data_IF_120224227085
#
_entry.id   IF_120224227085
#
_cell.length_a   1.000
_cell.length_b   1.000
_cell.length_c   1.000
_cell.angle_alpha   90.00
_cell.angle_beta   90.00
_cell.angle_gamma   90.00
#
_symmetry.space_group_name_H-M   'P 1'
#
loop_
_entity.id
_entity.type
_entity.pdbx_description
1 polymer ?
#
# COMPACT_ATOMS: atom_id res chain seq x y z
N UNK A 1 -7.70 23.88 -11.87
CA UNK A 1 -6.21 22.66 -11.76
C UNK A 1 -6.77 22.06 -12.84
N UNK A 2 -5.61 22.40 -13.30
CA UNK A 2 -4.82 21.24 -15.06
C UNK A 2 -4.32 20.19 -14.43
N UNK A 3 -5.66 19.55 -15.16
CA UNK A 3 -5.48 18.10 -14.54
C UNK A 3 -4.33 17.83 -15.89
N UNK A 4 -3.12 17.35 -15.52
CA UNK A 4 -1.98 17.04 -16.33
C UNK A 4 -2.75 15.86 -17.48
N UNK A 5 -2.40 16.18 -18.90
CA UNK A 5 -3.07 15.85 -19.99
C UNK A 5 -2.69 13.81 -20.38
N UNK A 6 -1.69 13.43 -19.27
CA UNK A 6 -1.71 12.12 -19.13
C UNK A 6 -2.51 10.81 -18.21
N UNK A 7 -2.93 12.32 -17.19
CA UNK A 7 -3.77 11.40 -15.86
C UNK A 7 -4.50 10.30 -16.45
N UNK A 8 -5.45 10.66 -17.43
CA UNK A 8 -6.30 9.41 -17.81
C UNK A 8 -5.82 8.24 -18.68
N UNK A 9 -5.00 8.21 -19.22
CA UNK A 9 -4.16 7.12 -19.58
C UNK A 9 -3.55 6.60 -18.92
N UNK A 10 -2.46 7.22 -17.71
CA UNK A 10 -2.09 6.26 -16.77
C UNK A 10 -3.59 5.40 -16.16
N UNK A 11 -4.35 6.01 -15.65
CA UNK A 11 -5.30 5.21 -15.10
C UNK A 11 -5.83 4.32 -15.89
N UNK A 12 -6.34 4.62 -17.55
CA UNK A 12 -7.25 3.35 -17.81
C UNK A 12 -5.78 2.17 -18.46
N UNK A 13 -4.52 2.59 -17.98
CA UNK A 13 -3.64 1.39 -18.21
C UNK A 13 -2.94 1.16 -17.28
N UNK A 14 -3.29 1.66 -15.92
CA UNK A 14 -3.18 0.95 -14.46
C UNK A 14 -4.15 0.07 -14.64
N UNK A 15 -5.52 -0.15 -15.27
CA UNK A 15 -7.01 -0.87 -14.48
C UNK A 15 -6.50 -2.23 -14.95
N UNK A 16 -6.84 -3.36 -14.39
CA UNK A 16 -6.55 -4.49 -14.53
C UNK A 16 -7.77 -4.90 -15.57
N UNK A 17 -7.79 -6.17 -16.78
CA UNK A 17 -8.65 -6.52 -17.84
C UNK A 17 -9.97 -6.96 -16.85
N UNK A 18 -9.84 -7.21 -15.81
CA UNK A 18 -11.36 -7.34 -15.24
C UNK A 18 -12.31 -6.18 -14.80
N UNK A 19 -11.33 -4.96 -14.64
CA UNK A 19 -11.60 -3.40 -14.45
C UNK A 19 -12.72 -3.09 -15.61
N UNK A 20 -11.27 -2.99 -16.51
CA UNK A 20 -11.87 -2.26 -17.80
C UNK A 20 -12.89 -3.49 -18.51
N UNK A 21 -13.58 -4.57 -18.26
CA UNK A 21 -14.45 -5.31 -18.93
C UNK A 21 -15.33 -4.79 -17.81
N UNK A 22 -15.47 -4.31 -16.45
CA UNK A 22 -16.51 -4.21 -15.77
C UNK A 22 -16.73 -2.66 -16.06
N UNK A 23 -16.04 -2.01 -16.11
CA UNK A 23 -16.25 -0.32 -17.09
C UNK A 23 -17.35 -0.56 -17.90
N UNK A 24 -16.62 -1.19 -18.95
CA UNK A 24 -17.26 -1.69 -20.47
C UNK A 24 -18.76 -2.21 -20.30
N UNK A 25 -18.83 -2.97 -19.61
CA UNK A 25 -20.66 -4.02 -19.11
C UNK A 25 -21.27 -2.59 -18.84
N UNK A 26 -21.20 -1.84 -17.78
CA UNK A 26 -21.77 -1.50 -16.64
C UNK A 26 -22.21 0.38 -16.70
N UNK A 27 -21.05 0.98 -17.13
CA UNK A 27 -21.01 2.20 -17.46
C UNK A 27 -20.33 2.85 -19.22
N UNK A 28 -19.90 1.56 -20.09
CA UNK A 28 -20.42 2.38 -21.01
C UNK A 28 -20.91 1.21 -22.62
N UNK A 29 -21.79 0.99 -21.99
CA UNK A 29 -23.06 -0.36 -22.45
C UNK A 29 -23.60 0.82 -23.72
N UNK A 30 -23.73 2.09 -23.54
CA UNK A 30 -24.16 2.73 -25.11
C UNK A 30 -23.11 2.93 -25.45
N UNK A 31 -22.82 3.00 -26.80
CA UNK A 31 -21.53 3.54 -27.48
C UNK A 31 -22.18 5.24 -28.15
N UNK A 32 -20.88 5.52 -27.41
CA UNK A 32 -21.12 7.20 -26.86
C UNK A 32 -19.84 7.79 -27.10
N UNK A 33 -19.51 9.22 -27.75
CA UNK A 33 -18.05 9.65 -27.44
C UNK A 33 -17.44 9.64 -26.33
N UNK A 34 -17.50 9.33 -24.77
CA UNK A 34 -17.25 9.45 -23.85
C UNK A 34 -16.24 7.90 -23.76
N UNK A 35 -17.00 6.78 -24.25
CA UNK A 35 -17.08 5.82 -24.64
C UNK A 35 -15.74 4.97 -25.57
N UNK A 36 -16.13 6.30 -27.04
CA UNK A 36 -15.06 5.71 -27.90
C UNK A 36 -13.41 6.56 -27.68
N UNK A 37 -13.60 7.06 -26.25
CA UNK A 37 -12.74 7.76 -26.19
C UNK A 37 -11.38 6.93 -25.09
N UNK A 38 -12.66 6.14 -24.37
CA UNK A 38 -11.44 5.62 -23.85
C UNK A 38 -10.81 4.14 -24.13
N UNK A 39 -11.53 3.61 -25.37
CA UNK A 39 -10.95 2.30 -26.13
C UNK A 39 -9.68 2.64 -26.97
N UNK A 40 -10.08 3.73 -27.53
CA UNK A 40 -8.92 4.79 -28.47
C UNK A 40 -7.66 4.94 -27.52
N UNK A 41 -7.66 5.84 -26.15
CA UNK A 41 -6.93 5.73 -25.31
C UNK A 41 -6.15 4.10 -24.84
N UNK A 42 -6.84 3.66 -24.59
CA UNK A 42 -6.53 2.56 -23.96
C UNK A 42 -6.18 1.21 -25.24
N UNK A 43 -5.90 1.96 -26.08
CA UNK A 43 -5.12 0.88 -27.70
C UNK A 43 -3.79 1.69 -28.12
N UNK A 44 -3.66 3.23 -27.41
CA UNK A 44 -2.31 3.58 -27.53
C UNK A 44 -0.90 3.02 -26.52
N UNK A 45 0.23 3.36 -27.50
CA UNK A 45 1.38 2.70 -26.61
C UNK A 45 2.08 3.34 -25.83
N UNK A 46 1.81 5.11 -26.48
CA UNK A 46 2.08 6.52 -25.86
C UNK A 46 0.67 7.20 -25.72
N UNK A 47 0.85 7.80 -24.57
CA UNK A 47 -0.61 8.73 -24.89
C UNK A 47 0.10 10.54 -25.35
N UNK A 48 -0.15 10.78 -26.62
CA UNK A 48 0.17 11.87 -27.28
C UNK A 48 -1.48 12.68 -27.33
N UNK A 49 -1.30 13.64 -27.11
CA UNK A 49 -3.07 14.70 -26.92
C UNK A 49 -3.46 14.88 -28.77
N UNK A 50 -2.43 15.06 -29.61
CA UNK A 50 -2.39 15.48 -30.87
C UNK A 50 -3.27 14.60 -31.68
N UNK A 51 -2.50 13.13 -31.41
CA UNK A 51 -3.09 11.92 -32.00
C UNK A 51 -4.71 11.92 -31.68
N UNK A 52 -4.71 11.68 -30.55
CA UNK A 52 -6.05 11.86 -30.18
C UNK A 52 -7.33 12.99 -30.77
N UNK A 53 -6.39 14.12 -31.14
CA UNK A 53 -7.39 15.32 -31.57
C UNK A 53 -7.78 14.48 -32.95
N UNK A 54 -6.25 14.32 -33.58
CA UNK A 54 -6.45 13.81 -34.90
C UNK A 54 -7.98 12.80 -35.64
N UNK A 55 -7.71 11.92 -34.21
CA UNK A 55 -8.89 11.02 -34.53
C UNK A 55 -10.33 11.17 -34.82
N UNK A 56 -9.97 11.91 -33.57
CA UNK A 56 -11.57 12.56 -33.85
C UNK A 56 -12.22 13.93 -34.26
N UNK A 57 -11.34 14.24 -35.55
CA UNK A 57 -11.32 15.23 -35.66
C UNK A 57 -12.39 15.75 -36.33
N UNK A 58 -13.07 15.13 -36.75
CA UNK A 58 -14.75 15.10 -37.27
C UNK A 58 -16.00 15.06 -36.62
N UNK A 59 -15.28 14.95 -35.26
CA UNK A 59 -16.31 14.78 -34.04
C UNK A 59 -16.55 15.89 -32.95
N UNK A 60 -17.66 16.31 -32.70
CA UNK A 60 -17.89 17.58 -31.37
C UNK A 60 -16.42 16.94 -30.16
N UNK A 61 -16.00 15.76 -29.90
CA UNK A 61 -15.05 15.51 -29.30
C UNK A 61 -13.65 15.78 -29.25
N UNK A 62 -12.88 16.50 -30.39
CA UNK A 62 -11.91 17.29 -31.18
C UNK A 62 -11.75 18.56 -30.43
N UNK A 63 -13.13 19.30 -30.60
CA UNK A 63 -13.89 20.66 -30.02
C UNK A 63 -13.48 21.00 -28.50
N UNK A 64 -13.74 19.76 -27.69
CA UNK A 64 -13.94 19.59 -26.54
C UNK A 64 -13.45 18.92 -25.25
N UNK A 65 -12.41 18.07 -25.95
CA UNK A 65 -11.51 17.40 -25.76
C UNK A 65 -11.26 17.25 -24.06
N UNK A 66 -11.30 18.70 -23.61
CA UNK A 66 -11.01 18.42 -22.33
C UNK A 66 -12.67 18.22 -21.37
N UNK A 67 -13.48 18.19 -22.00
CA UNK A 67 -14.83 18.24 -20.99
C UNK A 67 -14.84 16.87 -21.43
N UNK A 68 -14.54 15.70 -22.27
CA UNK A 68 -14.91 14.72 -22.53
C UNK A 68 -13.86 13.91 -21.57
N UNK A 69 -12.37 14.61 -21.44
CA UNK A 69 -11.33 14.21 -20.38
C UNK A 69 -12.24 13.50 -18.74
N UNK A 70 -12.62 14.82 -18.68
CA UNK A 70 -13.49 15.26 -17.22
C UNK A 70 -14.34 14.33 -17.06
N UNK A 71 -15.11 13.76 -17.90
CA UNK A 71 -16.39 13.06 -18.00
C UNK A 71 -15.92 11.84 -18.01
N UNK A 72 -15.10 11.40 -18.56
CA UNK A 72 -14.37 9.78 -18.35
C UNK A 72 -13.40 9.26 -17.61
N UNK A 73 -12.88 10.46 -16.89
CA UNK A 73 -12.31 10.35 -15.39
C UNK A 73 -13.32 10.46 -13.97
N UNK A 74 -14.29 10.69 -14.23
CA UNK A 74 -15.39 10.55 -13.47
C UNK A 74 -16.25 9.44 -13.48
N UNK A 75 -16.30 8.69 -14.73
CA UNK A 75 -17.43 7.26 -15.08
C UNK A 75 -15.99 6.46 -14.61
N UNK A 76 -14.72 6.54 -15.01
CA UNK A 76 -13.58 5.71 -14.42
C UNK A 76 -13.42 5.53 -13.07
N UNK A 77 -13.61 6.67 -12.70
CA UNK A 77 -13.50 6.49 -11.19
C UNK A 77 -14.69 6.22 -10.21
N UNK A 78 -15.82 6.32 -10.80
CA UNK A 78 -17.11 5.80 -10.49
C UNK A 78 -17.32 4.08 -10.60
N UNK A 79 -16.86 4.15 -11.86
CA UNK A 79 -16.33 2.20 -11.83
C UNK A 79 -15.65 2.06 -11.17
N UNK A 80 -14.51 2.13 -10.96
CA UNK A 80 -13.77 1.73 -10.03
C UNK A 80 -13.84 1.55 -8.89
N UNK A 81 -14.96 2.77 -8.27
CA UNK A 81 -15.15 2.69 -6.40
C UNK A 81 -16.38 1.37 -6.99
N UNK A 82 -17.43 1.59 -7.62
CA UNK A 82 -18.56 0.51 -7.13
C UNK A 82 -17.64 -1.05 -7.67
N UNK A 83 -16.66 -0.89 -8.17
CA UNK A 83 -15.97 -2.42 -8.86
C UNK A 83 -15.28 -3.02 -7.71
N UNK A 84 -14.72 -2.02 -6.51
CA UNK A 84 -13.81 -2.42 -5.65
C UNK A 84 -14.72 -2.29 -4.02
N UNK A 85 -15.93 -1.32 -4.01
CA UNK A 85 -16.87 -1.06 -3.06
C UNK A 85 -17.33 -2.51 -2.00
N UNK A 86 -17.40 -3.74 -2.80
CA UNK A 86 -17.67 -4.87 -2.42
C UNK A 86 -16.73 -6.13 -2.10
N UNK A 87 -15.44 -5.57 -2.07
CA UNK A 87 -14.08 -6.33 -1.77
C UNK A 87 -13.44 -5.53 -0.42
N UNK A 88 -14.17 -4.35 -0.39
CA UNK A 88 -12.65 -3.62 0.37
C UNK A 88 -13.45 -3.23 1.43
N UNK A 89 -12.55 -3.45 2.88
CA UNK A 89 -13.41 -3.28 3.70
C UNK A 89 -14.39 -2.32 4.95
N UNK A 90 -13.07 -0.80 4.41
CA UNK A 90 -13.45 0.27 4.67
C UNK A 90 -14.59 0.60 3.85
N UNK A 91 -14.41 0.14 2.40
CA UNK A 91 -15.94 0.61 1.74
C UNK A 91 -16.80 -0.04 2.08
N UNK A 92 -16.65 -1.40 2.52
CA UNK A 92 -17.98 -1.63 3.48
C UNK A 92 -18.55 -1.23 4.53
N UNK A 93 -17.64 -0.45 5.15
CA UNK A 93 -18.01 -0.15 6.54
C UNK A 93 -18.50 1.73 6.12
N UNK A 94 -18.08 2.20 4.76
CA UNK A 94 -18.29 3.49 4.50
C UNK A 94 -20.30 3.23 3.75
N UNK A 95 -20.38 2.43 3.39
CA UNK A 95 -21.61 1.99 2.55
C UNK A 95 -22.25 1.80 3.49
N UNK A 96 -22.03 0.84 4.25
CA UNK A 96 -22.95 0.53 5.60
C UNK A 96 -23.25 1.81 6.49
N UNK A 97 -22.38 2.64 6.77
CA UNK A 97 -22.66 3.53 7.68
C UNK A 97 -23.94 5.11 6.95
N UNK A 98 -23.66 4.71 5.43
CA UNK A 98 -24.65 5.59 4.37
C UNK A 98 -26.22 4.85 4.69
N UNK A 99 -25.71 3.74 5.10
CA UNK A 99 -27.33 2.52 4.80
C UNK A 99 -28.02 2.99 5.95
N UNK A 100 -26.85 2.98 7.29
CA UNK A 100 -27.63 3.65 8.38
C UNK A 100 -28.54 4.95 8.30
N UNK A 101 -27.38 5.93 7.61
CA UNK A 101 -28.25 7.07 7.28
C UNK A 101 -29.72 7.05 6.73
N UNK A 102 -29.63 6.44 6.04
CA UNK A 102 -30.84 5.93 4.82
C UNK A 102 -31.72 5.73 5.75
N UNK A 103 -31.90 4.51 6.43
CA UNK A 103 -32.46 3.93 7.42
C UNK A 103 -32.95 4.72 8.75
N UNK A 104 -31.98 5.76 9.33
CA UNK A 104 -32.67 7.10 9.92
C UNK A 104 -33.69 7.95 9.45
N UNK A 105 -33.55 8.54 8.43
CA UNK A 105 -34.15 9.17 7.07
C UNK A 105 -35.59 8.67 7.04
N UNK A 106 -35.67 7.49 6.88
CA UNK A 106 -36.71 6.75 6.73
C UNK A 106 -37.47 6.46 8.02
N UNK A 107 -37.11 6.53 8.91
CA UNK A 107 -37.84 6.44 9.99
C UNK A 107 -37.86 5.01 11.13
N UNK A 108 -36.82 4.41 10.13
CA UNK A 108 -36.62 2.23 10.65
C UNK A 108 -35.29 2.89 11.64
N UNK A 109 -35.62 3.08 12.69
CA UNK A 109 -34.58 3.26 13.95
C UNK A 109 -34.40 1.87 14.69
N UNK A 110 -34.54 0.76 14.25
CA UNK A 110 -34.47 -0.63 14.44
C UNK A 110 -33.35 -1.45 13.89
N UNK A 111 -33.72 -1.02 12.71
CA UNK A 111 -33.26 -1.75 11.07
C UNK A 111 -31.50 -0.64 11.37
N UNK A 112 -31.52 0.73 11.94
CA UNK A 112 -30.41 1.34 11.39
C UNK A 112 -29.47 0.64 12.32
N UNK A 113 -30.34 0.46 13.62
CA UNK A 113 -29.59 -0.01 14.96
C UNK A 113 -28.45 -1.25 14.72
N UNK A 114 -29.38 -2.51 14.05
CA UNK A 114 -28.93 -3.62 13.72
C UNK A 114 -28.33 -3.63 12.74
N UNK A 115 -27.91 -2.54 11.80
CA UNK A 115 -26.79 -2.38 10.87
C UNK A 115 -25.38 -1.92 11.48
N UNK A 116 -26.01 -0.86 11.90
CA UNK A 116 -24.45 -0.32 13.01
C UNK A 116 -24.45 -1.60 13.72
N UNK A 117 -24.44 -2.27 14.68
CA UNK A 117 -24.25 -3.01 15.49
C UNK A 117 -23.21 -4.03 14.17
N UNK A 118 -23.98 -4.26 13.20
CA UNK A 118 -22.93 -5.70 12.52
C UNK A 118 -21.40 -4.63 11.58
N UNK A 119 -22.09 -2.99 11.84
CA UNK A 119 -20.86 -2.61 11.25
C UNK A 119 -19.88 -1.84 12.63
N UNK A 120 -19.62 -2.31 13.56
CA UNK A 120 -18.71 -1.83 14.85
C UNK A 120 -18.00 -2.77 15.02
N UNK A 121 -19.14 -4.03 14.78
CA UNK A 121 -18.29 -5.69 14.70
C UNK A 121 -17.26 -5.52 13.68
N UNK A 122 -17.47 -5.15 12.63
CA UNK A 122 -16.45 -5.69 11.31
C UNK A 122 -15.19 -4.18 11.72
N UNK A 123 -15.70 -3.24 12.36
CA UNK A 123 -14.48 -2.42 12.47
C UNK A 123 -13.55 -2.56 13.62
N UNK A 124 -14.21 -3.55 14.75
CA UNK A 124 -13.59 -3.97 15.67
C UNK A 124 -12.59 -5.32 15.22
N UNK A 125 -13.16 -6.32 14.06
CA UNK A 125 -12.31 -7.43 14.00
C UNK A 125 -10.89 -6.82 12.99
N UNK A 126 -11.73 -5.59 11.98
CA UNK A 126 -10.47 -5.01 11.27
C UNK A 126 -9.18 -3.81 11.79
N UNK A 127 -9.84 -3.48 12.96
CA UNK A 127 -9.12 -2.81 13.54
C UNK A 127 -9.00 -1.61 13.19
N UNK A 128 -10.42 -0.81 12.04
CA UNK A 128 -10.64 0.66 11.61
C UNK A 128 -11.39 1.26 12.50
N UNK A 129 -10.26 1.31 13.40
CA UNK A 129 -11.21 2.23 15.06
C UNK A 129 -11.33 3.86 14.63
N UNK A 130 -10.80 4.44 13.44
CA UNK A 130 -11.35 5.69 12.79
C UNK A 130 -12.37 6.04 12.67
N UNK A 131 -13.44 5.07 12.34
CA UNK A 131 -14.93 4.49 11.96
C UNK A 131 -16.11 4.59 13.06
N UNK A 132 -15.02 4.16 14.48
CA UNK A 132 -15.87 3.90 15.89
C UNK A 132 -16.33 4.98 16.16
N UNK A 133 -15.85 6.35 16.11
CA UNK A 133 -16.48 7.76 16.42
C UNK A 133 -17.53 7.78 15.50
N UNK A 134 -17.75 8.08 14.63
CA UNK A 134 -19.12 7.59 13.95
C UNK A 134 -20.38 6.90 14.47
N UNK A 135 -20.06 5.63 14.40
CA UNK A 135 -20.14 4.43 14.94
C UNK A 135 -21.50 4.79 16.18
N UNK A 136 -20.20 5.28 16.78
CA UNK A 136 -21.10 5.67 18.48
C UNK A 136 -21.61 7.12 18.68
N UNK A 137 -21.33 8.15 17.86
CA UNK A 137 -22.35 9.30 17.27
C UNK A 137 -23.54 9.18 16.71
N UNK A 138 -23.94 8.18 15.96
CA UNK A 138 -25.41 7.10 15.80
C UNK A 138 -25.42 6.41 16.71
N UNK A 139 -24.67 5.67 17.54
CA UNK A 139 -25.68 4.90 18.46
C UNK A 139 -26.18 5.77 19.71
N UNK A 140 -25.59 6.84 19.88
CA UNK A 140 -25.81 7.92 21.07
C UNK A 140 -27.44 8.32 20.51
N UNK A 141 -27.17 8.99 19.62
CA UNK A 141 -28.18 9.63 18.88
C UNK A 141 -29.64 8.85 18.54
N UNK A 142 -30.02 7.42 18.02
CA UNK A 142 -30.47 6.62 18.14
C UNK A 142 -30.99 6.10 19.53
N UNK A 143 -30.18 5.99 20.58
CA UNK A 143 -30.95 5.85 22.02
C UNK A 143 -31.21 7.13 22.50
N UNK A 144 -30.22 8.27 22.08
CA UNK A 144 -31.06 9.73 22.72
C UNK A 144 -32.27 10.29 22.39
N UNK A 145 -32.30 10.00 21.28
CA UNK A 145 -34.12 10.94 20.97
C UNK A 145 -35.39 9.61 19.95
N UNK A 146 -35.14 8.39 19.75
CA UNK A 146 -36.15 7.58 19.18
C UNK A 146 -36.60 6.14 20.00
N UNK A 147 -35.76 6.36 21.82
CA UNK A 147 -36.04 5.01 22.46
C UNK A 147 -35.89 4.09 22.28
N UNK A 148 -34.63 3.76 21.54
CA UNK A 148 -34.40 2.43 21.02
C UNK A 148 -33.49 2.14 22.02
N UNK A 149 -34.43 1.16 23.06
CA UNK A 149 -33.03 0.21 24.06
C UNK A 149 -31.93 -0.28 23.47
N UNK A 150 -31.05 0.83 23.54
CA UNK A 150 -29.52 0.44 23.69
C UNK A 150 -30.03 0.18 25.41
N UNK A 151 -29.70 -1.05 25.83
CA UNK A 151 -28.91 -1.43 26.86
C UNK A 151 -27.54 -1.74 27.05
N UNK A 152 -26.79 -1.64 28.25
CA UNK A 152 -27.21 -0.45 29.30
C UNK A 152 -26.52 1.15 29.17
N UNK A 153 -26.86 1.90 29.89
CA UNK A 153 -26.64 3.08 30.12
C UNK A 153 -26.08 4.11 29.08
N UNK A 154 -25.98 5.08 28.25
CA UNK A 154 -25.37 5.97 27.55
C UNK A 154 -24.29 5.94 28.03
N UNK A 155 -23.84 6.14 29.77
CA UNK A 155 -22.19 6.13 29.92
C UNK A 155 -21.27 4.60 29.72
N UNK A 156 -21.87 3.88 29.10
CA UNK A 156 -20.96 2.95 29.06
C UNK A 156 -20.69 2.68 27.15
N UNK A 157 -21.14 3.29 27.10
CA UNK A 157 -20.99 3.75 24.99
C UNK A 157 -19.81 4.89 24.96
N UNK A 158 -20.27 5.82 26.04
CA UNK A 158 -18.78 7.09 26.18
C UNK A 158 -17.51 6.52 26.78
N UNK A 159 -17.62 5.65 27.38
CA UNK A 159 -15.96 4.95 27.97
C UNK A 159 -15.84 3.87 27.04
N UNK A 160 -16.56 2.91 26.33
CA UNK A 160 -16.23 2.62 25.42
C UNK A 160 -15.03 3.11 24.09
N UNK A 161 -16.05 4.91 23.67
CA UNK A 161 -15.52 6.06 22.77
C UNK A 161 -14.10 6.15 23.56
N UNK A 162 -13.93 6.81 24.96
CA UNK A 162 -12.59 7.20 25.82
C UNK A 162 -11.79 6.07 25.42
N UNK A 163 -11.91 4.69 25.51
CA UNK A 163 -11.36 3.57 25.81
C UNK A 163 -10.50 3.24 23.85
N UNK A 164 -11.30 4.04 22.98
CA UNK A 164 -10.88 3.84 21.31
C UNK A 164 -9.83 4.62 21.06
N UNK A 165 -10.57 6.04 22.03
CA UNK A 165 -9.93 7.42 21.26
C UNK A 165 -8.51 7.49 22.38
N UNK A 166 -8.58 6.43 22.98
CA UNK A 166 -6.93 6.36 23.98
C UNK A 166 -6.10 5.68 23.27
N UNK A 167 -7.19 4.21 22.36
CA UNK A 167 -6.08 3.24 21.39
C UNK A 167 -5.59 4.15 20.31
N UNK A 168 -6.31 5.04 19.69
CA UNK A 168 -5.98 5.28 19.00
C UNK A 168 -5.29 6.58 19.20
N UNK A 169 -4.79 7.23 20.03
CA UNK A 169 -4.02 8.11 20.56
C UNK A 169 -2.70 7.64 20.60
N UNK A 170 -2.42 6.37 21.09
CA UNK A 170 -1.02 5.58 20.91
C UNK A 170 -0.60 4.81 19.83
N UNK A 171 -1.71 4.68 18.79
CA UNK A 171 -1.32 3.59 17.52
C UNK A 171 -1.00 5.08 16.32
N UNK A 172 -1.58 6.22 16.97
CA UNK A 172 -0.69 7.19 16.05
C UNK A 172 0.83 7.80 16.75
N UNK A 173 0.99 7.87 17.81
CA UNK A 173 1.65 8.15 18.66
C UNK A 173 3.29 6.76 18.13
N UNK A 174 2.69 5.73 18.71
CA UNK A 174 3.83 4.70 17.40
C UNK A 174 4.21 4.73 16.04
N UNK A 175 3.14 5.55 15.19
CA UNK A 175 3.26 5.29 14.08
C UNK A 175 4.14 6.75 13.63
N UNK A 176 3.97 7.67 14.69
CA UNK A 176 5.19 8.77 15.13
C UNK A 176 6.61 8.63 15.03
N UNK A 177 6.90 7.88 16.62
CA UNK A 177 7.70 7.22 16.78
C UNK A 177 8.61 6.71 15.53
N UNK A 178 7.81 5.74 15.04
CA UNK A 178 8.07 5.07 13.74
C UNK A 178 8.59 5.74 12.54
N UNK A 179 7.91 6.74 11.86
CA UNK A 179 8.27 7.50 11.23
C UNK A 179 9.57 8.28 11.29
N UNK A 180 9.95 8.62 12.79
CA UNK A 180 11.33 9.28 12.92
C UNK A 180 12.18 8.23 12.34
N UNK A 181 12.32 7.09 13.17
CA UNK A 181 13.25 6.34 13.07
C UNK A 181 13.22 5.91 11.44
N UNK A 182 12.16 5.45 11.19
CA UNK A 182 12.41 5.03 9.42
C UNK A 182 12.98 6.07 8.81
N UNK A 183 13.01 7.58 9.15
CA UNK A 183 13.53 8.47 8.63
C UNK A 183 15.38 8.50 8.39
N UNK A 184 15.34 8.39 9.84
CA UNK A 184 17.10 7.89 10.28
C UNK A 184 17.26 7.02 9.75
N UNK A 185 16.75 5.88 9.48
CA UNK A 185 17.02 4.97 9.10
C UNK A 185 17.39 4.58 7.50
N UNK A 186 16.65 5.55 6.87
CA UNK A 186 16.48 5.65 5.35
C UNK A 186 17.98 6.28 4.99
N UNK A 187 18.39 7.65 6.32
CA UNK A 187 19.31 8.41 5.33
C UNK A 187 20.88 7.78 6.15
N UNK A 188 20.93 6.73 5.41
CA UNK A 188 21.88 6.00 5.90
C UNK A 188 23.39 6.56 5.56
N UNK A 189 23.67 7.89 5.13
CA UNK A 189 25.01 8.41 5.23
C UNK A 189 25.45 8.87 6.44
N UNK A 190 24.30 9.05 7.32
CA UNK A 190 24.48 9.82 8.41
C UNK A 190 24.74 10.16 10.35
N UNK A 191 23.60 9.03 10.65
CA UNK A 191 23.50 8.91 11.82
C UNK A 191 23.33 7.57 12.29
N UNK A 192 24.22 7.23 13.12
CA UNK A 192 23.52 6.39 14.60
C UNK A 192 22.99 7.30 15.78
N UNK A 193 21.62 6.26 16.02
CA UNK A 193 20.69 7.42 17.44
C UNK A 193 21.84 8.02 18.36
N UNK A 194 21.67 9.11 18.61
CA UNK A 194 22.38 9.72 19.90
C UNK A 194 21.89 9.02 21.35
N UNK A 195 22.53 8.87 22.66
CA UNK A 195 22.19 8.50 23.73
C UNK A 195 20.97 9.01 23.98
N UNK A 196 20.72 10.55 24.09
CA UNK A 196 19.44 11.04 24.24
C UNK A 196 18.59 10.50 23.99
N UNK A 197 18.55 10.53 22.60
CA UNK A 197 16.99 10.02 21.69
C UNK A 197 16.80 8.53 21.72
N UNK A 198 17.78 7.95 21.76
CA UNK A 198 17.64 6.72 22.42
C UNK A 198 16.95 6.58 23.80
N UNK A 199 17.38 6.94 24.63
CA UNK A 199 16.32 7.32 25.90
C UNK A 199 15.32 7.53 25.87
N UNK A 200 15.00 8.88 24.80
CA UNK A 200 13.60 9.24 24.72
C UNK A 200 12.55 8.31 24.00
N UNK A 201 13.03 7.47 23.16
CA UNK A 201 12.37 6.49 22.30
C UNK A 201 12.08 5.79 23.43
N UNK A 202 13.19 5.26 23.87
CA UNK A 202 12.41 4.11 24.80
C UNK A 202 11.53 3.97 25.67
N UNK A 203 11.86 5.42 26.38
CA UNK A 203 11.00 5.48 26.88
C UNK A 203 9.13 6.00 26.69
N UNK A 204 9.01 6.67 25.29
CA UNK A 204 7.96 6.86 24.99
C UNK A 204 7.28 5.17 24.98
N UNK A 205 8.38 4.92 24.27
CA UNK A 205 7.43 3.16 23.73
C UNK A 205 6.99 2.14 25.40
N UNK A 206 8.07 2.43 26.37
CA UNK A 206 8.04 2.13 27.15
C UNK A 206 6.44 2.85 27.63
N UNK A 207 6.15 3.68 27.99
CA UNK A 207 4.82 4.53 28.62
C UNK A 207 3.82 4.42 27.60
N UNK A 208 4.06 4.00 26.36
CA UNK A 208 2.77 3.98 25.76
C UNK A 208 2.71 2.27 25.92
N UNK A 209 2.99 1.45 26.25
CA UNK A 209 3.14 0.03 26.94
C UNK A 209 2.39 -0.13 28.06
N UNK A 210 2.51 1.27 29.25
CA UNK A 210 1.86 0.73 30.28
C UNK A 210 0.39 0.78 30.33
N UNK A 211 0.13 -0.72 29.73
CA UNK A 211 -1.87 -0.92 29.32
C UNK A 211 -2.09 -1.02 30.84
N UNK A 212 -3.61 -0.50 31.00
CA UNK A 212 -4.57 -0.99 32.03
C UNK A 212 -4.38 -2.48 32.46
N UNK A 213 -4.32 -2.91 33.60
CA UNK A 213 -4.92 -4.52 34.15
C UNK A 213 -5.51 -5.45 32.74
N UNK A 214 -5.26 -6.28 32.25
CA UNK A 214 -6.06 -7.20 31.21
C UNK A 214 -6.25 -6.45 30.04
N UNK A 215 -5.23 -5.29 29.56
CA UNK A 215 -5.70 -5.46 28.43
C UNK A 215 -4.37 -5.49 27.22
N UNK A 216 -4.85 -6.20 26.56
CA UNK A 216 -3.38 -6.31 25.41
C UNK A 216 -3.48 -5.53 24.59
N UNK A 217 -1.85 -5.37 23.57
CA UNK A 217 -2.20 -4.49 22.37
C UNK A 217 -2.77 -5.01 21.47
N UNK A 218 -3.55 -3.91 20.67
CA UNK A 218 -3.96 -3.96 19.11
C UNK A 218 -2.71 -4.53 18.25
N UNK A 219 -3.43 -5.01 17.53
CA UNK A 219 -2.45 -5.53 16.22
C UNK A 219 -1.54 -4.71 15.40
N UNK A 220 -2.25 -3.25 15.65
CA UNK A 220 -1.83 -2.23 14.78
C UNK A 220 -0.24 -1.81 16.09
N UNK A 221 -0.58 -1.62 17.09
CA UNK A 221 0.27 -1.20 18.25
C UNK A 221 1.01 -2.21 18.50
N UNK A 222 1.44 -3.68 18.38
CA UNK A 222 2.09 -4.74 18.26
C UNK A 222 3.09 -4.34 17.16
N UNK A 223 2.87 -3.90 15.65
CA UNK A 223 3.11 -3.79 14.57
C UNK A 223 4.35 -2.58 14.52
N UNK A 224 3.51 -1.07 15.13
CA UNK A 224 4.53 -0.31 14.98
C UNK A 224 5.55 -0.30 15.83
N UNK A 225 4.87 -0.87 17.49
CA UNK A 225 6.19 -1.12 18.21
C UNK A 225 7.26 -2.36 17.81
N UNK A 226 6.98 -3.50 17.54
CA UNK A 226 7.67 -4.02 16.99
C UNK A 226 9.07 -3.37 15.75
N UNK A 227 8.31 -2.71 14.57
CA UNK A 227 9.32 -1.94 13.81
C UNK A 227 10.00 -0.95 14.40
N UNK A 228 9.66 0.00 15.40
CA UNK A 228 10.51 0.94 16.05
C UNK A 228 11.30 0.28 16.70
N UNK A 229 10.94 -1.21 17.62
CA UNK A 229 12.70 -1.34 18.49
C UNK A 229 13.72 -2.13 17.48
N UNK A 230 12.96 -2.62 16.00
CA UNK A 230 13.63 -3.34 14.92
C UNK A 230 14.97 -1.92 14.64
N UNK A 231 14.26 -0.74 14.49
CA UNK A 231 15.33 0.08 14.38
C UNK A 231 16.03 0.24 15.48
N UNK A 232 15.62 0.75 16.41
CA UNK A 232 17.03 0.78 17.72
C UNK A 232 17.87 -0.01 17.58
N UNK A 233 17.34 -1.30 17.82
CA UNK A 233 18.32 -2.36 17.87
C UNK A 233 19.40 -2.06 16.66
N UNK A 234 18.89 -2.11 15.31
CA UNK A 234 19.86 -1.97 14.06
C UNK A 234 20.75 -0.50 14.60
N UNK A 235 20.23 0.58 14.90
CA UNK A 235 20.50 1.74 14.38
C UNK A 235 21.94 1.65 16.08
N UNK A 236 20.90 1.95 17.21
CA UNK A 236 21.49 2.31 18.49
C UNK A 236 22.57 0.98 19.18
N UNK A 237 22.09 -0.11 18.97
CA UNK A 237 22.99 -1.00 19.62
C UNK A 237 23.48 -2.13 18.82
N UNK A 238 23.45 -1.82 17.03
CA UNK A 238 24.21 -2.61 16.23
C UNK A 238 23.80 -4.30 16.43
N UNK A 239 22.22 -4.91 17.23
CA UNK A 239 22.37 -5.79 17.89
C UNK A 239 21.55 -6.57 16.28
N UNK A 240 21.86 -7.10 15.65
CA UNK A 240 20.98 -7.69 14.26
C UNK A 240 20.56 -8.79 14.72
N UNK A 241 20.35 -9.37 16.00
CA UNK A 241 19.45 -10.51 16.14
C UNK A 241 18.25 -10.19 16.82
N UNK A 242 18.30 -9.30 17.54
CA UNK A 242 17.36 -8.29 17.95
C UNK A 242 16.56 -7.71 16.75
N UNK A 243 17.07 -7.43 15.80
CA UNK A 243 16.51 -6.58 14.73
C UNK A 243 15.81 -7.89 14.05
N UNK A 244 16.54 -8.99 13.86
CA UNK A 244 16.05 -9.88 13.18
C UNK A 244 14.44 -10.55 13.58
N UNK A 245 14.77 -10.59 15.28
CA UNK A 245 13.64 -11.25 16.22
C UNK A 245 12.40 -10.30 15.61
N UNK A 246 12.45 -8.71 15.87
CA UNK A 246 11.52 -8.24 16.07
C UNK A 246 10.96 -8.00 14.62
N UNK A 247 11.88 -8.26 13.00
CA UNK A 247 10.65 -7.72 12.19
C UNK A 247 10.34 -9.55 11.59
N UNK A 248 10.92 -10.41 12.21
CA UNK A 248 10.15 -12.13 12.05
C UNK A 248 8.90 -11.77 12.89
N UNK A 249 8.72 -11.50 14.25
CA UNK A 249 7.58 -11.26 14.95
C UNK A 249 6.33 -10.28 13.86
N UNK A 250 6.88 -9.07 13.31
CA UNK A 250 6.03 -8.70 12.51
C UNK A 250 5.31 -9.35 11.46
N UNK A 251 6.46 -10.17 10.91
CA UNK A 251 5.76 -11.24 9.88
C UNK A 251 4.77 -12.13 10.20
N UNK A 252 4.82 -13.19 12.16
CA UNK A 252 4.51 -13.86 12.47
C UNK A 252 2.94 -13.33 12.84
N UNK A 253 3.07 -11.98 12.96
CA UNK A 253 1.81 -11.27 13.61
C UNK A 253 0.81 -11.22 12.26
N UNK A 254 1.08 -10.90 11.50
CA UNK A 254 -0.07 -11.02 9.93
C UNK A 254 -0.50 -12.56 9.87
N UNK A 255 0.82 -13.42 9.98
CA UNK A 255 0.65 -14.81 9.59
C UNK A 255 -0.49 -15.68 10.69
N UNK A 256 -0.44 -14.86 11.70
CA UNK A 256 -1.78 -15.41 13.13
C UNK A 256 -2.89 -14.55 13.24
N UNK A 257 -3.01 -13.66 11.91
CA UNK A 257 -4.32 -12.83 11.70
C UNK A 257 -4.25 -12.41 9.99
N UNK A 258 -4.69 -13.81 9.29
CA UNK A 258 -4.74 -13.96 8.01
C UNK A 258 -6.02 -12.46 7.82
N UNK A 259 -7.45 -12.71 8.61
CA UNK A 259 -7.95 -11.43 8.06
C UNK A 259 -7.44 -10.10 8.11
N UNK A 260 -6.70 -9.83 9.00
CA UNK A 260 -6.04 -8.73 8.99
C UNK A 260 -4.72 -8.38 8.10
N UNK A 261 -4.09 -9.28 7.19
CA UNK A 261 -3.58 -9.15 5.81
C UNK A 261 -4.51 -8.61 4.88
N UNK A 262 -5.56 -9.18 4.93
CA UNK A 262 -6.43 -8.73 3.51
C UNK A 262 -7.50 -7.33 3.70
N UNK A 263 -7.00 -7.00 4.79
CA UNK A 263 -7.08 -5.03 5.12
C UNK A 263 -6.12 -4.18 5.02
N UNK A 264 -4.71 -5.21 4.94
CA UNK A 264 -3.65 -4.33 5.31
C UNK A 264 -2.21 -5.26 4.42
N UNK A 265 -2.76 -5.67 3.33
CA UNK A 265 -1.33 -6.08 2.58
C UNK A 265 -0.43 -5.25 1.70
N UNK A 266 -0.55 -4.05 2.12
CA UNK A 266 0.74 -3.22 1.92
C UNK A 266 1.65 -3.22 3.23
N UNK A 267 1.04 -3.36 4.34
CA UNK A 267 1.69 -3.74 5.68
C UNK A 267 2.48 -4.95 6.03
N UNK A 268 1.60 -6.04 5.54
CA UNK A 268 2.20 -7.36 5.02
C UNK A 268 3.34 -7.29 4.58
N UNK A 269 3.08 -6.75 3.42
CA UNK A 269 4.40 -6.32 2.44
C UNK A 269 5.43 -5.88 2.82
N UNK A 270 5.55 -4.51 3.88
CA UNK A 270 6.65 -3.85 3.79
C UNK A 270 7.33 -4.96 5.24
N UNK A 271 6.34 -5.64 6.02
CA UNK A 271 6.99 -6.63 7.09
C UNK A 271 7.58 -7.77 6.39
N UNK A 272 7.41 -8.35 5.53
CA UNK A 272 8.05 -9.53 4.94
C UNK A 272 9.38 -8.79 4.27
N UNK A 273 9.14 -7.86 3.56
CA UNK A 273 10.01 -7.43 2.57
C UNK A 273 11.67 -6.46 3.85
N UNK A 274 11.27 -5.94 4.52
CA UNK A 274 11.75 -5.87 5.76
C UNK A 274 12.38 -6.94 6.61
N UNK A 275 11.82 -8.30 6.37
CA UNK A 275 12.78 -9.14 7.23
C UNK A 275 13.18 -9.94 5.86
N UNK A 276 13.15 -9.93 4.84
CA UNK A 276 13.54 -10.44 4.20
C UNK A 276 14.76 -9.95 3.67
N UNK A 277 15.29 -8.54 3.90
CA UNK A 277 16.31 -7.54 4.13
C UNK A 277 17.24 -7.78 5.34
N UNK A 278 16.69 -7.98 6.12
CA UNK A 278 17.68 -8.91 7.42
C UNK A 278 18.12 -10.17 7.01
N UNK A 279 17.47 -11.11 6.86
CA UNK A 279 17.89 -12.33 6.51
C UNK A 279 18.89 -12.19 5.73
N UNK A 280 18.80 -11.29 4.43
CA UNK A 280 19.82 -11.60 3.14
C UNK A 280 20.95 -11.31 4.43
N UNK A 281 21.16 -10.05 5.18
CA UNK A 281 22.14 -9.13 5.81
C UNK A 281 22.93 -10.38 6.63
N UNK A 282 22.01 -11.34 7.01
CA UNK A 282 22.49 -12.47 8.22
C UNK A 282 22.79 -13.89 8.10
N UNK A 283 22.88 -13.77 6.22
CA UNK A 283 23.50 -15.07 5.45
C UNK A 283 21.95 -15.82 5.98
N UNK A 284 20.91 -15.67 5.99
CA UNK A 284 20.02 -16.30 6.42
C UNK A 284 19.13 -17.53 5.49
N UNK A 285 19.63 -18.04 4.17
CA UNK A 285 19.09 -18.28 3.24
C UNK A 285 17.74 -18.79 2.79
N UNK A 286 17.25 -20.15 3.58
CA UNK A 286 16.32 -20.92 4.07
C UNK A 286 15.52 -19.74 4.59
N UNK A 287 15.27 -18.88 5.53
CA UNK A 287 14.31 -17.98 5.57
C UNK A 287 13.73 -17.06 4.51
N UNK A 288 15.07 -16.48 4.00
CA UNK A 288 15.25 -15.93 2.58
C UNK A 288 13.96 -16.77 1.59
N UNK A 289 14.49 -17.63 1.01
CA UNK A 289 13.62 -18.30 0.07
C UNK A 289 12.68 -18.35 0.15
N UNK A 290 12.05 -19.16 1.72
CA UNK A 290 10.89 -19.18 2.10
C UNK A 290 9.86 -18.13 1.76
N UNK A 291 10.52 -16.84 2.30
CA UNK A 291 9.90 -15.49 2.22
C UNK A 291 9.52 -15.06 1.03
N UNK A 292 10.37 -15.29 0.41
CA UNK A 292 10.79 -15.02 -1.37
C UNK A 292 9.49 -15.40 -2.17
N UNK A 293 9.17 -16.74 -1.63
CA UNK A 293 7.26 -16.98 -1.99
C UNK A 293 6.52 -17.05 -1.42
N UNK A 294 6.54 -16.62 -0.15
CA UNK A 294 5.41 -15.93 0.14
C UNK A 294 5.01 -14.32 -0.01
N UNK A 295 6.53 -13.56 -0.34
CA UNK A 295 6.20 -12.21 -0.63
C UNK A 295 5.37 -12.40 -2.04
N UNK A 296 6.12 -13.24 -2.96
CA UNK A 296 5.39 -13.31 -4.66
C UNK A 296 4.18 -13.67 -4.67
N UNK A 297 3.67 -14.94 -3.81
CA UNK A 297 2.11 -15.07 -3.64
C UNK A 297 1.22 -13.96 -2.74
N UNK A 298 1.88 -13.07 -2.21
CA UNK A 298 1.28 -11.77 -1.85
C UNK A 298 0.85 -10.62 -3.14
N UNK A 299 1.88 -10.65 -3.62
CA UNK A 299 1.93 -9.89 -5.16
C UNK A 299 1.07 -10.14 -5.92
N UNK A 300 0.94 -11.93 -6.23
CA UNK A 300 -0.10 -12.27 -7.37
C UNK A 300 -2.04 -12.15 -6.65
N UNK A 301 -2.09 -11.78 -5.12
CA UNK A 301 -3.43 -11.95 -5.36
C UNK A 301 -3.67 -10.65 -4.59
N UNK A 302 -2.77 -9.50 -4.28
CA UNK A 302 -2.81 -8.30 -4.47
C UNK A 302 -2.26 -7.81 -5.28
N UNK A 303 -3.31 -7.46 -6.47
CA UNK A 303 -2.85 -6.83 -7.87
C UNK A 303 -2.52 -5.58 -7.77
N UNK A 304 -2.74 -4.80 -6.31
CA UNK A 304 -2.25 -3.36 -6.86
C UNK A 304 -0.89 -2.95 -6.15
N UNK A 305 -0.42 -4.25 -5.77
CA UNK A 305 1.42 -4.19 -4.88
C UNK A 305 2.15 -4.48 -5.95
N UNK A 306 1.83 -5.23 -7.40
CA UNK A 306 2.43 -5.47 -8.34
C UNK A 306 3.65 -4.81 -8.43
N UNK A 307 3.30 -2.65 -8.71
CA UNK A 307 4.53 -2.22 -8.95
C UNK A 307 5.84 -2.42 -7.80
N UNK A 308 5.33 -3.33 -7.09
CA UNK A 308 6.59 -3.28 -5.62
C UNK A 308 7.29 -4.71 -6.06
N UNK A 309 6.52 -5.06 -7.05
CA UNK A 309 7.94 -6.32 -7.97
C UNK A 309 9.36 -5.96 -8.24
N UNK A 310 9.40 -4.65 -8.03
CA UNK A 310 10.89 -3.98 -8.09
C UNK A 310 12.10 -4.15 -7.50
N UNK A 311 11.38 -4.07 -5.93
CA UNK A 311 12.19 -4.12 -4.17
C UNK A 311 12.53 -5.54 -4.46
N UNK A 312 11.72 -6.96 -5.20
CA UNK A 312 12.05 -8.17 -4.93
C UNK A 312 13.21 -8.79 -5.82
N UNK A 313 13.08 -7.97 -7.17
CA UNK A 313 13.72 -8.22 -8.31
C UNK A 313 15.55 -7.86 -8.17
N UNK A 314 15.33 -6.55 -6.81
CA UNK A 314 17.13 -6.16 -6.10
C UNK A 314 16.88 -6.92 -5.45
N UNK A 315 16.50 -7.46 -4.59
CA UNK A 315 16.96 -8.11 -3.33
C UNK A 315 16.91 -9.69 -4.07
N UNK A 316 16.44 -10.08 -4.79
CA UNK A 316 17.17 -11.93 -5.62
C UNK A 316 18.06 -10.87 -6.61
N UNK A 317 18.35 -10.09 -7.49
CA UNK A 317 19.60 -9.66 -8.29
C UNK A 317 20.55 -9.58 -7.08
N UNK A 318 20.19 -9.08 -6.40
CA UNK A 318 21.52 -8.78 -5.02
C UNK A 318 21.59 -10.16 -4.50
N UNK A 319 21.00 -10.88 -3.93
CA UNK A 319 21.57 -11.64 -3.61
C UNK A 319 21.77 -13.22 -4.41
N UNK A 320 21.42 -13.38 -5.53
CA UNK A 320 22.60 -14.32 -6.59
C UNK A 320 23.78 -13.56 -6.84
N UNK A 321 23.86 -12.36 -6.93
CA UNK A 321 25.00 -11.66 -7.24
C UNK A 321 26.07 -12.06 -6.33
N UNK A 322 25.89 -12.21 -5.03
CA UNK A 322 26.27 -12.41 -4.05
C UNK A 322 26.98 -13.93 -3.22
N UNK A 323 25.93 -14.34 -3.61
CA UNK A 323 26.16 -16.44 -4.12
C UNK A 323 27.15 -16.42 -5.52
N UNK A 324 27.20 -15.75 -6.25
CA UNK A 324 28.01 -15.81 -7.58
C UNK A 324 27.39 -16.68 -8.41
N UNK A 325 26.34 -16.37 -8.33
CA UNK A 325 25.08 -17.00 -9.54
C UNK A 325 24.50 -15.91 -10.53
N UNK A 326 25.79 -15.85 -11.05
CA UNK A 326 25.24 -15.31 -12.14
C UNK A 326 24.52 -15.87 -13.54
N UNK A 327 24.41 -16.49 -13.96
CA UNK A 327 23.76 -17.27 -15.23
C UNK A 327 22.27 -17.07 -15.03
N UNK A 328 21.54 -17.58 -14.11
CA UNK A 328 20.19 -17.15 -13.22
C UNK A 328 19.88 -15.58 -13.37
N UNK A 329 21.08 -14.53 -12.80
CA UNK A 329 20.42 -13.22 -13.17
C UNK A 329 20.76 -12.99 -14.23
N UNK A 330 21.39 -13.11 -15.70
CA UNK A 330 20.97 -12.77 -16.96
C UNK A 330 19.79 -13.50 -17.54
N UNK A 331 19.56 -14.96 -17.12
CA UNK A 331 18.85 -15.69 -17.93
C UNK A 331 17.41 -15.20 -17.29
N UNK A 332 17.24 -15.17 -16.13
CA UNK A 332 15.86 -14.89 -15.52
C UNK A 332 15.59 -14.04 -15.22
N UNK A 333 16.31 -13.15 -14.45
CA UNK A 333 16.07 -11.93 -13.94
C UNK A 333 16.05 -10.42 -14.60
N UNK A 334 17.03 -10.94 -15.64
CA UNK A 334 17.36 -9.43 -16.53
C UNK A 334 16.13 -9.66 -17.31
N UNK A 335 15.50 -10.48 -17.85
CA UNK A 335 14.62 -10.28 -18.78
C UNK A 335 13.07 -9.96 -17.98
N UNK A 336 12.81 -10.74 -17.12
CA UNK A 336 11.37 -10.00 -16.17
C UNK A 336 11.73 -8.75 -15.61
N UNK A 337 12.58 -8.57 -15.40
CA UNK A 337 13.41 -6.95 -14.54
C UNK A 337 12.63 -6.21 -15.51
N UNK A 338 13.53 -5.76 -16.74
CA UNK A 338 12.91 -5.10 -17.47
C UNK A 338 11.68 -5.30 -18.01
N UNK A 339 10.69 -5.98 -17.98
CA UNK A 339 9.65 -6.24 -19.02
C UNK A 339 8.70 -5.21 -17.84
N UNK A 340 8.73 -5.39 -16.43
CA UNK A 340 8.51 -4.79 -15.25
C UNK A 340 8.72 -3.82 -15.01
N UNK A 341 10.04 -3.00 -15.35
CA UNK A 341 10.30 -1.72 -15.35
C UNK A 341 9.93 -0.78 -16.66
N UNK A 342 9.53 -1.74 -17.90
CA UNK A 342 9.22 -0.89 -18.53
C UNK A 342 7.20 -0.87 -18.68
N UNK A 343 7.28 -1.70 -18.36
CA UNK A 343 5.14 -1.70 -18.16
C UNK A 343 4.92 -0.78 -16.85
N UNK A 344 5.73 -0.78 -15.89
CA UNK A 344 5.39 0.63 -14.87
C UNK A 344 6.09 1.75 -14.62
N UNK A 345 6.71 1.78 -15.95
CA UNK A 345 7.41 3.22 -16.19
C UNK A 345 8.48 3.68 -14.73
N UNK A 346 9.03 2.82 -14.25
CA UNK A 346 9.72 2.77 -13.67
C UNK A 346 11.38 3.36 -13.56
N UNK A 347 11.64 3.64 -14.74
CA UNK A 347 12.76 4.03 -15.91
C UNK A 347 14.01 5.14 -14.94
N UNK A 348 13.09 5.92 -14.14
CA UNK A 348 14.01 6.98 -12.71
C UNK A 348 14.21 6.57 -11.98
N UNK A 349 13.62 5.22 -11.45
CA UNK A 349 13.45 5.40 -9.69
C UNK A 349 15.09 4.81 -9.21
N UNK A 350 15.81 4.74 -8.07
CA UNK A 350 16.70 4.98 -7.57
C UNK A 350 16.89 3.24 -7.65
N UNK A 351 16.06 2.19 -7.15
CA UNK A 351 16.20 0.92 -7.42
C UNK A 351 16.46 0.15 -8.86
N UNK A 352 16.11 0.85 -9.65
CA UNK A 352 16.20 0.72 -10.85
C UNK A 352 17.60 0.87 -11.31
N UNK A 353 18.08 1.77 -10.68
CA UNK A 353 19.85 2.38 -11.10
C UNK A 353 20.23 0.82 -10.26
N UNK A 354 19.95 1.00 -9.16
CA UNK A 354 20.96 -0.28 -8.18
C UNK A 354 20.38 -1.76 -8.79
N UNK A 355 19.51 -2.04 -9.46
CA UNK A 355 19.58 -3.30 -10.41
C UNK A 355 20.56 -2.97 -11.33
N UNK A 356 20.19 -1.79 -12.33
CA UNK A 356 21.42 -2.31 -13.16
C UNK A 356 22.57 -1.94 -12.71
N UNK A 357 23.34 -1.37 -12.16
CA UNK A 357 24.58 -1.74 -11.32
C UNK A 357 24.61 -3.08 -11.12
N UNK A 358 23.91 -3.77 -10.38
CA UNK A 358 24.45 -5.44 -10.58
C UNK A 358 24.09 -6.29 -12.06
N UNK A 359 23.11 -5.77 -12.66
CA UNK A 359 23.61 -6.39 -14.30
C UNK A 359 24.93 -5.79 -14.66
N UNK A 360 24.96 -4.91 -14.58
CA UNK A 360 26.85 -4.24 -15.40
C UNK A 360 27.55 -4.88 -15.18
N UNK A 361 27.94 -5.30 -13.31
CA UNK A 361 28.51 -5.76 -12.63
C UNK A 361 28.50 -7.28 -13.34
N UNK A 362 27.03 -8.02 -12.91
CA UNK A 362 27.31 -9.75 -13.74
C UNK A 362 28.02 -9.66 -15.06
N UNK A 363 27.51 -9.06 -15.86
CA UNK A 363 27.95 -9.32 -17.40
C UNK A 363 29.28 -8.61 -17.26
N UNK A 364 29.79 -7.59 -17.02
CA UNK A 364 31.66 -7.94 -16.51
C UNK A 364 32.42 -9.13 -16.05
N UNK A 365 31.75 -9.88 -15.01
CA UNK A 365 32.42 -10.98 -14.75
C UNK A 365 32.30 -11.80 -15.70
N UNK A 366 31.39 -11.83 -16.36
CA UNK A 366 30.65 -12.79 -17.92
C UNK A 366 31.43 -12.45 -19.13
N UNK A 367 32.31 -11.52 -18.90
CA UNK A 367 33.03 -10.58 -19.66
C UNK A 367 31.77 -10.37 -20.99
N UNK A 368 31.03 -10.24 -21.02
CA UNK A 368 29.63 -9.23 -22.28
C UNK A 368 30.13 -7.99 -22.21
N UNK A 369 30.88 -7.34 -22.43
CA UNK A 369 31.27 -6.03 -22.37
C UNK A 369 30.33 -4.93 -23.62
N UNK A 370 29.65 -5.87 -24.27
CA UNK A 370 28.46 -5.32 -25.20
C UNK A 370 27.50 -4.96 -23.97
N UNK A 371 26.81 -6.01 -23.32
CA UNK A 371 25.76 -5.47 -22.26
C UNK A 371 26.67 -4.37 -21.19
N UNK A 372 27.64 -4.99 -20.97
CA UNK A 372 28.07 -3.50 -19.54
C UNK A 372 28.51 -2.00 -20.48
N UNK A 373 28.34 -1.99 -21.92
CA UNK A 373 27.91 -0.44 -22.42
C UNK A 373 26.87 -0.49 -22.31
N UNK A 374 25.99 -1.32 -22.83
CA UNK A 374 24.41 -0.91 -22.83
C UNK A 374 23.70 -0.47 -21.14
N UNK A 375 24.39 -1.12 -20.29
CA UNK A 375 23.57 -0.68 -19.05
C UNK A 375 24.71 0.73 -18.71
N UNK A 376 25.84 1.04 -18.80
CA UNK A 376 26.47 2.11 -18.42
C UNK A 376 26.07 3.28 -18.96
N UNK A 377 25.08 2.87 -20.16
CA UNK A 377 24.46 4.26 -20.67
C UNK A 377 23.08 4.26 -20.40
N UNK A 378 22.57 3.06 -19.84
CA UNK A 378 21.23 3.41 -19.24
C UNK A 378 21.40 4.39 -17.82
N UNK A 379 22.91 3.97 -17.11
CA UNK A 379 22.56 4.64 -15.81
C UNK A 379 23.10 5.84 -15.73
N UNK A 380 23.66 6.53 -16.79
CA UNK A 380 24.69 8.09 -17.48
C UNK A 380 23.23 8.52 -17.83
N UNK A 381 22.44 7.80 -18.40
CA UNK A 381 20.86 8.58 -18.27
C UNK A 381 19.84 9.00 -17.42
N UNK A 382 19.87 8.17 -16.39
CA UNK A 382 19.19 8.29 -15.16
C UNK A 382 19.70 9.20 -14.21
N UNK A 383 21.03 8.98 -14.75
CA UNK A 383 22.17 10.17 -13.12
C UNK A 383 21.63 11.63 -13.81
N UNK A 384 21.26 12.05 -15.22
CA UNK A 384 20.83 13.08 -15.60
C UNK A 384 19.95 13.43 -15.54
N UNK A 385 18.73 12.81 -14.95
CA UNK A 385 17.26 12.63 -14.27
C UNK A 385 17.13 13.10 -13.35
N UNK A 386 18.19 12.61 -12.44
CA UNK A 386 18.35 12.93 -10.98
C UNK A 386 18.84 14.15 -10.61
N UNK A 387 19.59 14.83 -11.31
CA UNK A 387 20.11 16.34 -10.63
C UNK A 387 19.01 17.05 -10.94
N UNK A 388 18.73 17.75 -9.86
CA UNK A 388 17.91 18.75 -9.75
C UNK A 388 17.56 20.34 -10.43
#
# INVERSE_FOLDING_TARGET
MKVPTDNIYQLIQSMTASEKRYFKRHYASEKNLTTDLFDFINSMDEYEEENVKRHFANSKLAKNLKVYKVQLMELLLKSLTSYHSKKNIRSKIRMGLEEVEILMDKQLHSMALNRLRKIKELCLKHEELEYIFSITYFEIFLSSFFDVNLNPSDYTVLQELESFIDTLKRIYHLKRINFYLNDKNNNELTQSLRPEEITEYETLLSKDLALPEGRQLTLSEQYYRNSSLSIIHKLAYQDAEQEFHYKKNNVSLFEANPHFIKSNAGFYFAALFNFLVCCRRLNRSAELESGLLRIKALLQQAPFLKRNYIFIYYLETKHLFLQRKYQPIVEEMEPETTRHINKYQQKGEHLTALIFIYFTLTHLVLRDYHKVHFYLRRLSNLSKDLDP
#
